data_IF_451194737440
#
_entry.id   IF_451194737440
#
_cell.length_a   1.000
_cell.length_b   1.000
_cell.length_c   1.000
_cell.angle_alpha   90.00
_cell.angle_beta   90.00
_cell.angle_gamma   90.00
#
_symmetry.space_group_name_H-M   'P 1'
#
loop_
_entity.id
_entity.type
_entity.pdbx_description
1 polymer ?
#
# COMPACT_ATOMS: atom_id res chain seq x y z
N UNK A 1 -30.30 -30.14 -16.88
CA UNK A 1 -30.60 -29.56 -15.52
C UNK A 1 -29.05 -29.57 -14.84
N UNK A 2 -29.40 -28.85 -13.84
CA UNK A 2 -27.72 -28.51 -13.29
C UNK A 2 -28.20 -29.48 -11.97
N UNK A 3 -26.59 -30.76 -12.25
CA UNK A 3 -26.81 -31.92 -11.12
C UNK A 3 -25.58 -32.02 -10.38
N UNK A 4 -25.20 -32.34 -9.24
CA UNK A 4 -23.88 -32.39 -8.43
C UNK A 4 -24.04 -33.98 -8.34
N UNK A 5 -23.16 -34.77 -8.59
CA UNK A 5 -22.92 -35.66 -8.73
C UNK A 5 -23.97 -36.77 -8.74
N UNK A 6 -24.77 -36.76 -9.83
CA UNK A 6 -26.38 -37.39 -9.98
C UNK A 6 -27.42 -36.96 -9.45
N UNK A 7 -27.46 -35.70 -8.35
CA UNK A 7 -28.40 -35.33 -7.16
C UNK A 7 -28.80 -34.24 -7.79
N UNK A 8 -29.98 -34.17 -8.06
CA UNK A 8 -30.86 -32.67 -8.08
C UNK A 8 -30.57 -31.97 -7.21
N UNK A 9 -30.72 -30.57 -7.76
CA UNK A 9 -30.56 -29.25 -7.19
C UNK A 9 -31.89 -28.87 -6.34
N UNK A 10 -32.89 -29.56 -6.25
CA UNK A 10 -34.08 -29.40 -5.61
C UNK A 10 -34.05 -30.41 -4.16
N UNK A 11 -33.22 -31.52 -4.51
CA UNK A 11 -32.59 -32.80 -2.95
C UNK A 11 -31.98 -32.00 -2.19
N UNK A 12 -30.74 -31.24 -2.65
CA UNK A 12 -29.83 -30.93 -1.91
C UNK A 12 -30.22 -28.86 -1.66
N UNK A 13 -31.33 -28.24 -2.31
CA UNK A 13 -31.69 -27.02 -1.83
C UNK A 13 -31.60 -26.68 -0.28
N UNK A 14 -32.23 -27.42 0.34
CA UNK A 14 -32.50 -27.44 1.94
C UNK A 14 -31.11 -27.51 2.38
N UNK A 15 -30.25 -28.56 2.24
CA UNK A 15 -28.98 -28.53 2.88
C UNK A 15 -27.78 -27.16 2.14
N UNK A 16 -28.02 -26.90 1.27
CA UNK A 16 -27.74 -25.36 0.79
C UNK A 16 -28.34 -24.39 1.17
N UNK A 17 -29.61 -23.98 1.85
CA UNK A 17 -29.89 -22.91 2.31
C UNK A 17 -29.46 -23.05 4.05
N UNK A 18 -29.43 -24.11 4.56
CA UNK A 18 -28.70 -24.45 5.84
C UNK A 18 -27.42 -23.97 5.87
N UNK A 19 -26.44 -23.83 4.62
CA UNK A 19 -25.32 -23.23 4.42
C UNK A 19 -25.47 -21.77 4.70
N UNK A 20 -26.38 -20.59 4.55
CA UNK A 20 -26.39 -19.57 3.79
C UNK A 20 -26.54 -18.81 5.37
N UNK A 21 -25.75 -18.05 5.63
CA UNK A 21 -25.07 -17.19 6.39
C UNK A 21 -25.09 -15.31 6.33
N UNK A 22 -25.20 -15.09 6.93
CA UNK A 22 -24.68 -13.50 6.75
C UNK A 22 -23.92 -13.11 7.41
N UNK A 23 -22.90 -12.23 6.99
CA UNK A 23 -21.54 -11.71 7.81
C UNK A 23 -21.37 -10.29 8.04
N UNK A 24 -21.37 -9.55 9.24
CA UNK A 24 -21.15 -8.63 9.64
C UNK A 24 -19.92 -8.00 9.36
N UNK A 25 -19.62 -7.32 8.53
CA UNK A 25 -18.62 -6.21 8.63
C UNK A 25 -18.54 -4.69 8.89
N UNK A 26 -17.89 -4.38 9.43
CA UNK A 26 -18.34 -2.80 9.69
C UNK A 26 -16.92 -2.17 9.82
N UNK A 27 -16.27 -1.33 9.83
CA UNK A 27 -15.19 -0.18 9.48
C UNK A 27 -16.02 1.07 9.81
N UNK A 28 -15.28 1.46 10.70
CA UNK A 28 -15.09 3.29 11.74
C UNK A 28 -13.70 3.72 11.52
N UNK A 29 -13.82 5.17 10.78
CA UNK A 29 -12.38 5.74 10.58
C UNK A 29 -12.57 6.79 11.22
N UNK A 30 -11.76 7.88 12.22
CA UNK A 30 -12.24 9.12 12.51
C UNK A 30 -10.98 9.76 12.25
N UNK A 31 -11.11 10.78 11.65
CA UNK A 31 -9.48 12.05 11.79
C UNK A 31 -9.99 12.95 12.56
N UNK A 32 -9.49 13.40 13.50
CA UNK A 32 -9.23 14.70 14.35
C UNK A 32 -8.05 15.56 13.76
N UNK A 33 -7.92 16.34 13.62
CA UNK A 33 -7.14 17.70 13.26
C UNK A 33 -7.39 18.71 13.55
N UNK A 34 -5.81 19.01 13.68
CA UNK A 34 -6.13 21.18 13.55
C UNK A 34 -4.33 21.65 13.27
N UNK A 35 -4.73 22.59 12.45
CA UNK A 35 -3.26 23.05 12.12
C UNK A 35 -3.23 24.92 12.31
N UNK A 36 -2.36 25.38 12.06
CA UNK A 36 -1.76 27.00 11.96
C UNK A 36 -0.87 26.99 10.78
N UNK A 37 -1.39 27.97 10.35
CA UNK A 37 -0.51 28.19 8.79
C UNK A 37 -0.49 30.25 9.10
N UNK A 38 0.50 30.77 8.46
CA UNK A 38 1.00 31.70 8.67
C UNK A 38 1.45 32.02 7.00
N UNK A 39 1.41 33.40 6.58
CA UNK A 39 1.72 33.93 5.13
C UNK A 39 2.22 34.73 5.70
N UNK A 40 3.30 35.34 4.63
CA UNK A 40 4.01 36.31 4.76
C UNK A 40 5.01 36.76 3.65
N UNK A 41 4.94 38.02 3.39
CA UNK A 41 6.16 38.84 2.06
C UNK A 41 7.50 38.96 3.16
N UNK A 42 7.98 37.94 2.10
CA UNK A 42 9.66 38.19 3.15
C UNK A 42 10.40 39.01 2.39
N UNK A 43 10.13 39.40 0.78
CA UNK A 43 11.22 40.46 0.36
C UNK A 43 10.45 40.30 -1.11
N UNK A 44 11.43 41.28 -1.66
CA UNK A 44 10.87 41.50 -3.14
C UNK A 44 12.19 41.48 -4.44
N UNK A 45 11.70 40.57 -5.62
CA UNK A 45 12.76 40.61 -6.58
C UNK A 45 11.88 40.82 -7.96
N UNK A 46 13.01 41.20 -8.64
CA UNK A 46 12.60 41.74 -10.52
C UNK A 46 10.95 41.41 -10.90
N UNK A 47 10.48 40.32 -10.42
CA UNK A 47 9.05 39.87 -10.90
C UNK A 47 8.21 40.17 -10.05
N UNK A 48 8.08 40.61 -8.56
CA UNK A 48 7.03 41.11 -7.60
C UNK A 48 7.77 40.57 -6.30
N UNK A 49 7.14 40.86 -5.35
CA UNK A 49 6.87 40.27 -3.87
C UNK A 49 7.27 38.77 -3.77
N UNK A 50 7.66 38.27 -3.10
CA UNK A 50 8.43 36.83 -2.53
C UNK A 50 7.39 36.70 -1.34
N UNK A 51 6.50 35.08 -1.92
CA UNK A 51 5.58 34.97 -0.86
C UNK A 51 6.20 33.79 0.16
N UNK A 52 5.87 33.48 1.54
CA UNK A 52 6.41 32.59 2.12
C UNK A 52 5.45 32.21 2.78
N UNK A 53 4.82 30.54 2.63
CA UNK A 53 3.68 29.99 3.84
C UNK A 53 4.58 29.33 4.21
N UNK A 54 4.18 28.97 5.65
CA UNK A 54 4.78 28.02 6.23
C UNK A 54 3.42 27.38 7.69
N UNK A 55 3.54 26.26 8.10
CA UNK A 55 2.54 25.63 8.71
C UNK A 55 2.87 24.34 9.67
N UNK A 56 2.06 24.38 10.82
CA UNK A 56 2.15 23.32 11.54
C UNK A 56 0.70 22.28 11.29
N UNK A 57 0.73 20.90 11.23
CA UNK A 57 -0.54 20.22 11.31
C UNK A 57 -0.19 19.18 12.68
N UNK A 58 -1.06 18.80 13.57
CA UNK A 58 -1.49 18.06 14.21
C UNK A 58 -2.90 17.21 13.63
N UNK A 59 -2.97 15.57 13.43
CA UNK A 59 -3.98 14.85 13.16
C UNK A 59 -3.54 13.67 14.29
N UNK A 60 -5.03 13.35 14.40
CA UNK A 60 -4.67 11.87 15.32
C UNK A 60 -6.13 10.94 14.19
N UNK A 61 -5.54 9.77 14.17
CA UNK A 61 -6.48 8.99 13.22
C UNK A 61 -6.95 7.58 14.51
N UNK A 62 -7.88 7.30 14.48
CA UNK A 62 -8.37 5.93 15.34
C UNK A 62 -9.20 5.01 13.86
N UNK A 63 -8.52 3.88 14.00
CA UNK A 63 -9.46 2.71 12.62
C UNK A 63 -9.71 1.86 13.91
N UNK A 64 -10.79 1.51 13.25
CA UNK A 64 -11.66 0.29 14.28
C UNK A 64 -12.62 -0.75 13.02
N UNK A 65 -11.78 -2.25 12.94
CA UNK A 65 -12.46 -2.74 11.79
C UNK A 65 -12.96 -4.11 13.03
N UNK A 66 -14.38 -4.51 12.42
CA UNK A 66 -14.83 -5.62 13.46
C UNK A 66 -15.72 -6.29 11.94
N UNK A 67 -15.40 -7.73 12.15
CA UNK A 67 -15.80 -8.71 11.39
C UNK A 67 -16.70 -9.59 12.23
N UNK A 68 -17.39 -10.70 11.18
CA UNK A 68 -18.50 -11.16 11.83
C UNK A 68 -17.63 -12.37 12.97
N UNK A 69 -18.04 -12.67 14.17
CA UNK A 69 -17.56 -13.42 14.75
C UNK A 69 -17.30 -15.41 14.57
N UNK A 70 -18.53 -15.45 13.72
CA UNK A 70 -18.57 -16.82 13.33
C UNK A 70 -17.94 -17.10 12.07
N UNK A 71 -17.83 -16.32 11.26
CA UNK A 71 -16.34 -15.69 10.16
C UNK A 71 -14.86 -15.58 11.03
N UNK A 72 -14.37 -14.96 12.03
CA UNK A 72 -13.54 -14.91 12.61
C UNK A 72 -12.85 -16.25 12.82
N UNK A 73 -13.88 -16.94 13.55
CA UNK A 73 -13.47 -18.61 14.30
C UNK A 73 -13.37 -19.44 13.82
N UNK A 74 -13.57 -18.75 11.90
CA UNK A 74 -13.15 -20.20 10.93
C UNK A 74 -14.42 -21.04 10.83
N UNK A 75 -15.73 -20.83 11.39
CA UNK A 75 -16.82 -22.01 11.94
C UNK A 75 -17.35 -21.95 10.52
N UNK A 76 -17.69 -21.07 9.78
CA UNK A 76 -18.11 -20.42 8.32
C UNK A 76 -17.24 -20.81 7.11
N UNK A 77 -17.82 -22.14 6.65
CA UNK A 77 -17.19 -22.52 5.70
C UNK A 77 -17.01 -21.53 4.85
N UNK A 78 -15.61 -21.97 3.47
CA UNK A 78 -15.28 -20.64 3.00
C UNK A 78 -14.95 -20.14 3.25
N UNK A 79 -15.13 -19.27 4.74
CA UNK A 79 -14.20 -17.90 5.06
C UNK A 79 -12.99 -17.90 5.33
N UNK A 80 -12.40 -16.48 4.54
CA UNK A 80 -11.07 -16.25 5.30
C UNK A 80 -10.56 -15.83 6.37
N UNK A 81 -11.25 -16.24 7.68
CA UNK A 81 -11.02 -15.38 8.69
C UNK A 81 -11.48 -13.85 8.29
N UNK A 82 -11.47 -13.05 8.94
CA UNK A 82 -11.58 -12.09 9.10
C UNK A 82 -10.84 -10.41 10.36
N UNK A 83 -10.53 -9.55 10.12
CA UNK A 83 -9.71 -8.68 10.73
C UNK A 83 -10.26 -8.03 11.69
N UNK A 84 -10.14 -8.17 12.87
CA UNK A 84 -10.86 -7.16 14.20
C UNK A 84 -9.55 -6.51 14.63
N UNK A 85 -9.26 -5.12 13.92
CA UNK A 85 -8.67 -4.25 14.02
C UNK A 85 -9.12 -2.76 15.07
N UNK A 86 -8.07 -2.78 15.87
CA UNK A 86 -8.61 -1.22 16.48
C UNK A 86 -6.70 -0.78 16.41
N UNK A 87 -6.89 0.11 16.09
CA UNK A 87 -5.40 0.91 15.65
C UNK A 87 -5.85 2.64 15.53
N UNK A 88 -4.54 3.50 16.24
CA UNK A 88 -4.05 4.68 16.43
C UNK A 88 -3.15 4.89 15.95
N UNK A 89 -3.39 6.04 15.50
CA UNK A 89 -2.02 6.93 14.55
C UNK A 89 -1.91 8.59 14.77
N UNK A 90 -1.15 9.11 15.72
CA UNK A 90 -0.91 10.69 15.71
C UNK A 90 -0.12 10.79 14.55
N UNK A 91 -0.20 12.16 13.98
CA UNK A 91 0.38 12.12 12.79
C UNK A 91 0.80 13.92 12.97
N UNK A 92 2.40 14.63 13.28
CA UNK A 92 2.68 15.96 13.36
C UNK A 92 3.29 15.89 12.03
N UNK A 93 2.85 17.44 11.60
CA UNK A 93 3.50 17.87 10.27
C UNK A 93 4.16 18.89 10.68
N UNK A 94 5.47 19.67 10.34
CA UNK A 94 5.72 21.36 9.58
C UNK A 94 6.40 21.23 8.17
N UNK A 95 5.33 21.84 7.66
CA UNK A 95 5.72 22.38 6.17
C UNK A 95 6.16 23.74 5.78
N UNK A 96 6.93 24.10 4.19
CA UNK A 96 7.06 25.51 4.31
C UNK A 96 6.74 25.77 2.64
N UNK A 97 6.30 26.73 1.99
CA UNK A 97 6.35 26.89 0.37
C UNK A 97 6.63 28.48 0.10
N UNK A 98 8.01 28.32 -0.45
CA UNK A 98 8.88 29.62 -0.82
C UNK A 98 7.91 30.40 -2.48
N UNK A 99 7.16 31.16 -2.90
CA UNK A 99 6.97 31.79 -4.35
C UNK A 99 8.08 32.74 -4.93
N UNK A 100 8.44 32.42 -5.53
CA UNK A 100 9.73 33.49 -5.83
C UNK A 100 9.38 34.54 -7.36
N UNK A 101 8.93 35.23 -8.00
CA UNK A 101 9.18 35.34 -8.98
C UNK A 101 10.18 36.43 -9.56
N UNK A 102 11.20 35.31 -10.04
CA UNK A 102 12.45 35.66 -10.17
C UNK A 102 12.62 37.30 -11.38
N UNK A 103 12.03 37.19 -12.44
CA UNK A 103 11.42 38.27 -13.56
C UNK A 103 10.18 37.81 -13.53
N UNK A 104 9.52 39.01 -14.40
CA UNK A 104 8.12 39.10 -14.91
C UNK A 104 7.85 37.69 -15.32
N UNK A 105 8.53 37.35 -16.32
CA UNK A 105 8.44 36.04 -16.74
C UNK A 105 8.97 34.43 -16.53
N UNK A 106 9.63 34.83 -15.41
CA UNK A 106 9.96 33.42 -14.70
C UNK A 106 9.67 33.25 -13.38
N UNK A 107 8.85 32.75 -12.91
CA UNK A 107 8.69 31.97 -11.59
C UNK A 107 9.25 30.64 -11.35
N UNK A 108 9.30 30.88 -9.83
CA UNK A 108 10.12 29.65 -9.30
C UNK A 108 9.72 29.53 -7.84
N UNK A 109 9.60 28.61 -7.63
CA UNK A 109 8.55 28.02 -6.23
C UNK A 109 9.38 26.89 -5.59
N UNK A 110 9.68 26.59 -4.49
CA UNK A 110 10.02 25.81 -4.03
C UNK A 110 9.36 25.76 -2.30
N UNK A 111 9.01 24.11 -1.86
CA UNK A 111 8.30 23.24 -0.81
C UNK A 111 9.27 22.18 0.14
N UNK A 112 9.29 22.55 0.86
CA UNK A 112 9.30 21.50 2.06
C UNK A 112 8.39 20.70 2.88
N UNK A 113 7.75 19.86 3.22
CA UNK A 113 6.63 18.83 3.93
C UNK A 113 7.50 18.10 5.05
N UNK A 114 7.43 18.04 6.16
CA UNK A 114 8.03 16.88 7.18
C UNK A 114 7.31 16.67 7.87
N UNK A 115 6.63 15.04 7.73
CA UNK A 115 5.97 14.25 8.83
C UNK A 115 6.34 13.13 9.73
N UNK A 116 5.66 13.79 10.73
CA UNK A 116 6.29 12.44 11.31
C UNK A 116 4.91 11.59 12.43
N UNK A 117 5.18 10.21 12.27
CA UNK A 117 4.28 9.65 12.47
C UNK A 117 4.24 8.72 13.91
N UNK A 118 3.41 8.75 14.53
CA UNK A 118 3.67 7.55 16.20
C UNK A 118 3.57 6.50 16.05
N UNK A 119 3.95 5.78 14.59
CA UNK A 119 4.12 4.23 14.28
C UNK A 119 5.37 4.07 13.65
N UNK A 120 5.96 3.64 14.91
CA UNK A 120 7.56 2.86 14.43
C UNK A 120 7.97 2.62 13.10
N UNK A 121 7.28 1.85 12.21
CA UNK A 121 7.43 1.41 10.82
C UNK A 121 7.60 2.63 10.02
N UNK A 122 6.88 3.11 10.27
CA UNK A 122 6.62 4.42 9.18
C UNK A 122 7.60 5.61 9.48
N UNK A 123 7.88 5.75 10.59
CA UNK A 123 8.89 7.29 11.45
C UNK A 123 8.40 8.06 11.06
N UNK A 124 9.66 9.09 9.73
CA UNK A 124 8.65 10.16 9.83
C UNK A 124 9.90 10.23 8.26
N UNK A 125 9.24 10.93 7.45
CA UNK A 125 9.63 11.88 6.09
C UNK A 125 9.61 13.03 5.43
N UNK A 126 10.19 13.44 4.84
CA UNK A 126 10.54 14.88 4.11
C UNK A 126 10.30 14.82 2.62
N UNK A 127 9.35 16.17 2.12
CA UNK A 127 9.01 15.44 0.70
C UNK A 127 9.13 16.73 0.26
N UNK A 128 10.26 17.24 -0.29
CA UNK A 128 10.75 18.80 -1.07
C UNK A 128 9.90 18.24 -2.55
N UNK A 129 9.39 19.65 -2.84
CA UNK A 129 9.19 19.65 -4.09
C UNK A 129 9.97 21.22 -4.81
N UNK A 130 10.02 21.17 -5.81
CA UNK A 130 10.82 22.54 -6.77
C UNK A 130 10.03 22.49 -8.15
N UNK A 131 8.89 23.83 -8.35
CA UNK A 131 8.20 24.10 -9.60
C UNK A 131 8.61 25.93 -9.86
N UNK A 132 8.69 25.17 -11.53
CA UNK A 132 9.48 26.78 -12.44
C UNK A 132 8.27 26.50 -13.18
N UNK A 133 8.03 27.99 -13.73
CA UNK A 133 7.18 28.54 -14.87
C UNK A 133 8.09 29.25 -15.31
N UNK A 134 8.14 29.55 -16.86
CA UNK A 134 9.32 30.76 -17.11
C UNK A 134 8.16 30.69 -19.04
N UNK A 135 8.06 31.96 -18.88
CA UNK A 135 7.40 32.51 -20.29
C UNK A 135 8.66 33.26 -21.39
N UNK A 136 9.24 32.59 -22.41
CA UNK A 136 10.77 33.49 -22.94
C UNK A 136 9.37 34.73 -23.91
N UNK A 137 8.69 34.43 -24.22
CA UNK A 137 7.56 35.51 -25.23
C UNK A 137 5.85 35.06 -24.73
N UNK A 138 5.27 35.75 -25.02
CA UNK A 138 3.60 35.95 -24.10
C UNK A 138 3.01 34.96 -24.89
N UNK A 139 2.92 34.05 -26.06
CA UNK A 139 2.85 32.87 -26.37
C UNK A 139 3.50 31.55 -25.80
N UNK A 140 4.31 31.35 -25.67
CA UNK A 140 5.08 30.24 -25.03
C UNK A 140 5.26 30.17 -23.27
N UNK A 141 4.65 29.27 -23.27
CA UNK A 141 5.38 28.97 -21.53
C UNK A 141 5.72 27.36 -20.93
N UNK A 142 6.73 27.44 -20.94
CA UNK A 142 7.55 26.10 -20.20
C UNK A 142 7.09 26.33 -19.09
N UNK A 143 6.98 25.40 -18.14
CA UNK A 143 7.21 24.24 -16.89
C UNK A 143 7.71 23.23 -16.56
N UNK A 144 8.09 23.56 -15.47
CA UNK A 144 8.79 22.50 -15.06
C UNK A 144 8.35 21.60 -13.45
N UNK A 145 8.37 20.82 -13.14
CA UNK A 145 8.51 20.30 -11.71
C UNK A 145 9.54 19.06 -11.28
N UNK A 146 9.82 18.70 -10.19
CA UNK A 146 10.68 17.44 -9.45
C UNK A 146 9.48 17.75 -8.40
N UNK A 147 9.91 16.51 -7.70
CA UNK A 147 9.58 16.61 -6.22
C UNK A 147 9.44 14.99 -5.37
N UNK A 148 9.73 15.12 -4.36
CA UNK A 148 8.94 13.67 -3.54
C UNK A 148 8.22 13.63 -2.93
N UNK A 149 7.42 12.40 -2.71
CA UNK A 149 6.27 12.47 -2.03
C UNK A 149 6.15 10.84 -1.37
N UNK A 150 4.68 10.40 -0.32
CA UNK A 150 5.23 9.12 0.07
C UNK A 150 3.93 8.48 1.00
N UNK A 151 3.54 7.81 0.80
CA UNK A 151 2.49 6.69 1.20
C UNK A 151 2.76 6.13 2.69
N UNK A 152 2.32 6.91 3.83
CA UNK A 152 2.12 5.93 4.74
C UNK A 152 1.26 4.49 4.52
N UNK A 153 1.73 3.36 5.09
CA UNK A 153 0.79 2.20 5.35
C UNK A 153 -0.40 2.52 5.98
N UNK A 154 -1.02 1.71 5.49
CA UNK A 154 -2.85 1.55 6.10
C UNK A 154 -2.38 1.16 7.49
N UNK A 155 -4.60 1.75 8.09
CA UNK A 155 -3.87 0.70 9.44
C UNK A 155 -4.44 -0.85 9.25
N UNK A 156 -4.69 -1.50 8.24
CA UNK A 156 -4.77 -2.72 7.85
C UNK A 156 -3.83 -3.45 7.39
N UNK A 157 -2.99 -2.92 6.34
CA UNK A 157 -1.65 -3.01 5.73
C UNK A 157 -0.29 -3.02 7.08
N UNK A 158 -1.06 -2.83 8.28
CA UNK A 158 0.34 -2.79 9.36
C UNK A 158 -0.37 -3.42 10.42
N UNK A 159 -1.82 -3.75 10.65
CA UNK A 159 -2.33 -4.31 12.03
C UNK A 159 -3.69 -4.83 11.60
N UNK A 160 -3.86 -5.57 10.40
CA UNK A 160 -4.39 -6.32 10.06
C UNK A 160 -4.14 -7.99 10.52
N UNK A 161 -5.53 -9.10 11.04
CA UNK A 161 -4.95 -9.80 11.79
C UNK A 161 -4.68 -11.10 10.70
N UNK A 162 -4.54 -12.19 10.60
CA UNK A 162 -4.45 -13.35 9.98
C UNK A 162 -5.67 -13.66 9.15
N UNK A 163 -5.53 -13.83 7.69
CA UNK A 163 -6.56 -14.09 6.99
C UNK A 163 -6.08 -15.59 5.86
N UNK A 164 -6.73 -16.10 5.92
CA UNK A 164 -6.61 -17.32 5.07
C UNK A 164 -7.12 -17.01 3.89
N UNK A 165 -6.42 -17.66 2.58
CA UNK A 165 -6.56 -17.25 1.42
C UNK A 165 -5.82 -18.88 0.25
N UNK A 166 -6.07 -19.43 -0.55
CA UNK A 166 -5.66 -20.28 -1.48
C UNK A 166 -5.18 -20.03 -3.01
N UNK A 167 -3.99 -19.05 -2.90
CA UNK A 167 -3.22 -18.35 -3.89
C UNK A 167 -2.62 -19.68 -4.88
N UNK A 168 -2.92 -19.63 -6.26
CA UNK A 168 -2.16 -20.29 -7.66
C UNK A 168 -0.54 -20.09 -7.48
N UNK A 169 0.35 -21.14 -7.69
CA UNK A 169 1.35 -20.94 -7.87
C UNK A 169 2.18 -22.65 -8.58
N UNK A 170 3.63 -22.25 -8.79
CA UNK A 170 3.95 -23.72 -8.69
C UNK A 170 5.57 -23.70 -8.37
N UNK A 171 5.44 -24.58 -7.08
CA UNK A 171 6.67 -24.85 -6.38
C UNK A 171 7.49 -25.62 -7.56
N UNK A 172 8.29 -24.70 -8.08
CA UNK A 172 9.86 -25.10 -8.69
C UNK A 172 10.85 -25.72 -8.34
N UNK A 173 10.79 -25.68 -6.87
CA UNK A 173 11.96 -26.65 -6.08
C UNK A 173 11.39 -27.77 -5.86
N UNK A 174 9.92 -28.18 -5.21
CA UNK A 174 9.63 -29.41 -4.92
C UNK A 174 9.45 -29.96 -6.41
N UNK A 175 9.48 -29.63 -7.54
CA UNK A 175 9.53 -30.23 -8.65
C UNK A 175 10.79 -30.61 -9.04
N UNK A 176 11.55 -30.26 -8.41
CA UNK A 176 13.50 -30.74 -9.06
C UNK A 176 13.67 -31.66 -7.74
N UNK A 177 13.02 -31.96 -6.56
CA UNK A 177 13.16 -32.88 -5.74
C UNK A 177 12.02 -33.88 -6.07
N UNK A 178 11.16 -33.60 -7.25
CA UNK A 178 10.04 -35.05 -7.63
C UNK A 178 9.12 -35.42 -7.24
N UNK A 179 8.46 -34.49 -7.12
CA UNK A 179 7.18 -34.02 -6.84
C UNK A 179 6.54 -34.28 -8.23
N UNK A 180 5.36 -34.90 -8.03
CA UNK A 180 5.02 -35.44 -9.43
C UNK A 180 4.17 -34.59 -10.07
N UNK A 181 3.43 -33.31 -9.22
CA UNK A 181 2.78 -32.32 -10.15
C UNK A 181 3.18 -31.55 -10.59
N UNK A 182 3.92 -30.91 -11.60
CA UNK A 182 4.65 -29.72 -11.77
C UNK A 182 3.60 -28.55 -12.45
N UNK A 183 2.37 -28.36 -12.20
CA UNK A 183 1.58 -27.24 -12.95
C UNK A 183 0.94 -26.39 -12.09
N UNK A 184 0.26 -25.22 -12.29
CA UNK A 184 -0.51 -24.54 -11.45
C UNK A 184 -1.08 -25.06 -10.44
N UNK A 185 -1.05 -25.08 -9.20
CA UNK A 185 -1.97 -25.48 -8.22
C UNK A 185 -2.06 -24.46 -7.38
N UNK A 186 -3.66 -24.96 -6.26
CA UNK A 186 -3.61 -23.94 -5.68
C UNK A 186 -2.68 -24.39 -3.79
N UNK A 187 -1.89 -23.96 -3.04
CA UNK A 187 -2.02 -23.90 -1.64
C UNK A 187 -2.49 -23.18 -1.07
N UNK A 188 -2.64 -23.50 -0.03
CA UNK A 188 -3.05 -22.48 1.30
C UNK A 188 -2.28 -21.16 1.79
N UNK A 189 -2.51 -20.29 2.04
CA UNK A 189 -1.60 -18.88 2.07
C UNK A 189 -2.58 -18.50 3.31
N UNK A 190 -1.43 -17.96 4.60
CA UNK A 190 -1.92 -17.15 5.36
C UNK A 190 -1.62 -15.58 4.88
N UNK A 191 -2.15 -14.49 5.11
CA UNK A 191 -1.55 -13.14 5.29
C UNK A 191 -1.98 -12.58 6.03
N UNK A 192 -1.35 -11.14 6.62
CA UNK A 192 -1.55 -10.24 7.75
C UNK A 192 -0.84 -8.97 7.37
N UNK A 193 -1.31 -8.00 8.43
CA UNK A 193 -0.66 -6.77 8.31
C UNK A 193 0.56 -6.75 9.09
N UNK A 194 1.77 -6.24 8.84
CA UNK A 194 3.30 -5.69 8.92
C UNK A 194 3.29 -4.57 9.84
N UNK A 195 3.87 -4.24 11.23
CA UNK A 195 3.64 -3.18 11.89
C UNK A 195 5.30 -2.28 11.40
N UNK A 196 6.25 -3.02 10.80
CA UNK A 196 6.99 -2.74 10.76
C UNK A 196 7.63 -2.28 8.83
N UNK A 197 6.24 -2.20 8.02
CA UNK A 197 6.65 -1.38 6.94
C UNK A 197 6.66 -0.25 6.96
N UNK A 198 7.94 0.35 6.28
CA UNK A 198 8.09 1.09 5.90
C UNK A 198 6.80 2.16 4.99
N UNK A 199 7.36 3.54 4.25
CA UNK A 199 6.41 3.97 3.76
C UNK A 199 6.92 3.88 2.10
N UNK A 200 5.75 3.75 1.25
CA UNK A 200 6.02 4.06 0.10
C UNK A 200 6.38 4.95 -0.50
N UNK A 201 7.65 5.65 -1.01
CA UNK A 201 7.90 6.41 -1.51
C UNK A 201 7.89 6.78 -3.40
N UNK A 202 7.88 7.99 -3.39
CA UNK A 202 7.75 8.05 -4.96
C UNK A 202 8.45 9.64 -5.41
N UNK A 203 9.59 9.17 -6.33
CA UNK A 203 9.74 10.22 -7.12
C UNK A 203 9.11 11.10 -8.20
N UNK A 204 8.84 12.28 -8.46
CA UNK A 204 8.44 12.80 -9.84
C UNK A 204 8.64 14.03 -10.77
N UNK A 205 8.94 13.61 -11.68
CA UNK A 205 9.38 15.25 -12.30
C UNK A 205 8.58 14.82 -13.57
N UNK A 206 8.36 16.02 -13.91
CA UNK A 206 7.34 16.66 -15.56
C UNK A 206 8.18 18.17 -16.44
N UNK A 207 8.26 18.01 -17.31
CA UNK A 207 8.25 19.15 -18.07
C UNK A 207 7.46 19.39 -19.50
N UNK A 208 7.16 20.02 -19.86
CA UNK A 208 6.13 20.48 -20.54
C UNK A 208 6.23 22.14 -21.08
N UNK A 209 5.26 22.40 -22.39
CA UNK A 209 5.50 23.72 -23.02
C UNK A 209 3.45 23.28 -23.24
N UNK A 210 3.01 25.09 -23.51
CA UNK A 210 2.14 25.56 -23.62
C UNK A 210 2.42 26.39 -24.88
N UNK A 211 1.55 26.62 -25.90
CA UNK A 211 2.11 27.51 -26.94
C UNK A 211 0.66 27.86 -27.32
N UNK A 212 0.55 29.46 -27.14
CA UNK A 212 -1.19 29.99 -27.49
C UNK A 212 -0.51 30.75 -28.80
N UNK A 213 -0.21 30.60 -29.96
CA UNK A 213 -0.19 31.03 -31.27
C UNK A 213 -1.29 32.38 -31.87
N UNK A 214 -2.28 31.98 -31.85
CA UNK A 214 -3.43 32.24 -32.24
C UNK A 214 -4.42 32.58 -31.67
N UNK A 215 -5.27 33.70 -31.14
CA UNK A 215 -6.29 33.70 -30.38
C UNK A 215 -7.55 32.94 -30.61
N UNK A 216 -7.91 32.07 -29.45
CA UNK A 216 -8.32 30.65 -29.68
C UNK A 216 -7.70 29.66 -30.00
N UNK A 217 -6.63 29.28 -30.17
CA UNK A 217 -5.75 28.34 -30.51
C UNK A 217 -5.01 28.09 -29.29
N UNK A 218 -4.72 26.63 -28.62
CA UNK A 218 -3.54 26.38 -27.66
C UNK A 218 -3.11 24.83 -28.15
N UNK A 219 -2.17 24.92 -27.95
CA UNK A 219 -1.48 23.67 -27.64
C UNK A 219 -0.90 23.10 -26.20
N UNK A 220 -0.53 22.03 -26.15
CA UNK A 220 0.21 21.66 -25.00
C UNK A 220 0.97 20.65 -25.80
N UNK A 221 2.23 20.37 -25.03
CA UNK A 221 3.11 19.06 -24.98
C UNK A 221 3.60 18.90 -23.45
N UNK A 222 3.38 17.68 -23.12
CA UNK A 222 4.16 17.45 -21.69
C UNK A 222 4.96 15.83 -22.02
N UNK A 223 5.81 15.88 -21.05
CA UNK A 223 6.53 14.26 -20.38
C UNK A 223 6.66 14.76 -18.75
N UNK A 224 5.87 13.40 -18.32
CA UNK A 224 6.23 12.84 -16.86
C UNK A 224 7.23 11.64 -16.42
N UNK A 225 7.77 11.73 -15.64
CA UNK A 225 8.30 10.32 -15.20
C UNK A 225 8.05 9.94 -13.82
N UNK A 226 7.95 8.67 -13.33
CA UNK A 226 7.48 9.12 -12.07
C UNK A 226 8.25 7.41 -11.61
N UNK A 227 8.82 7.16 -10.64
CA UNK A 227 9.52 6.12 -9.84
C UNK A 227 9.07 5.63 -8.43
N UNK A 228 8.57 4.35 -8.00
CA UNK A 228 7.99 4.03 -6.75
C UNK A 228 9.00 3.23 -6.33
N UNK A 229 9.09 3.44 -4.84
CA UNK A 229 9.83 2.71 -4.08
C UNK A 229 9.17 1.85 -2.83
N UNK A 230 9.78 1.26 -2.06
CA UNK A 230 9.03 0.26 -1.26
C UNK A 230 7.57 0.28 -0.78
N UNK A 231 6.82 0.03 -2.16
CA UNK A 231 5.99 -0.33 -2.83
C UNK A 231 4.54 -1.52 -1.66
N UNK A 232 4.08 -1.32 -1.10
CA UNK A 232 3.34 -2.03 -0.24
C UNK A 232 2.80 -2.87 -0.40
N UNK A 233 3.15 -4.34 -1.04
CA UNK A 233 2.22 -5.36 -1.89
C UNK A 233 2.27 -6.66 -1.23
N UNK A 234 1.10 -7.20 -1.24
CA UNK A 234 0.99 -8.77 -0.84
C UNK A 234 2.30 -9.82 -1.85
N UNK A 235 2.86 -10.41 -1.05
CA UNK A 235 4.03 -11.06 -1.84
C UNK A 235 2.99 -11.95 -2.33
N UNK A 236 3.60 -12.65 -3.78
CA UNK A 236 2.84 -13.74 -4.50
C UNK A 236 3.79 -14.76 -3.98
N UNK A 237 2.99 -16.42 -4.07
CA UNK A 237 3.60 -17.77 -3.83
C UNK A 237 4.74 -17.72 -4.82
N UNK A 238 4.26 -17.53 -6.46
CA UNK A 238 5.49 -17.77 -7.06
C UNK A 238 6.81 -16.88 -7.03
N UNK A 239 7.00 -15.32 -6.63
CA UNK A 239 8.27 -14.64 -6.00
C UNK A 239 8.82 -15.47 -4.64
N UNK A 240 8.19 -16.36 -3.94
CA UNK A 240 9.07 -17.09 -2.71
C UNK A 240 9.10 -18.23 -3.48
N UNK A 241 8.84 -19.25 -4.60
CA UNK A 241 8.96 -20.34 -4.74
C UNK A 241 10.58 -19.54 -5.44
N UNK A 242 10.76 -19.04 -5.93
CA UNK A 242 11.26 -18.28 -7.41
C UNK A 242 12.93 -17.38 -6.48
N UNK A 243 12.33 -16.99 -5.39
CA UNK A 243 13.30 -16.55 -4.04
C UNK A 243 14.24 -17.68 -3.66
N UNK A 244 13.69 -19.01 -3.53
CA UNK A 244 13.90 -20.16 -3.20
C UNK A 244 14.79 -21.26 -3.91
N UNK A 245 14.70 -21.06 -5.00
CA UNK A 245 15.53 -21.60 -5.74
C UNK A 245 16.63 -20.99 -6.73
N UNK A 246 16.62 -19.56 -6.25
CA UNK A 246 17.40 -18.59 -6.17
C UNK A 246 18.71 -18.77 -4.94
N UNK A 247 18.41 -19.72 -3.96
CA UNK A 247 19.05 -20.31 -2.66
C UNK A 247 18.90 -18.67 -1.88
N UNK A 248 18.03 -18.51 -1.54
CA UNK A 248 17.53 -16.87 -0.47
C UNK A 248 16.77 -17.51 0.78
N UNK A 249 17.58 -18.62 1.04
CA UNK A 249 16.87 -19.26 2.49
C UNK A 249 16.94 -18.73 3.53
N UNK A 250 17.33 -17.58 3.46
CA UNK A 250 17.30 -16.26 4.52
C UNK A 250 16.00 -15.92 5.08
N UNK A 251 15.28 -16.79 4.14
CA UNK A 251 13.50 -16.03 3.37
C UNK A 251 12.80 -17.02 3.44
N UNK A 252 13.12 -17.92 2.59
CA UNK A 252 12.62 -19.52 2.51
C UNK A 252 12.73 -20.41 3.49
N UNK A 253 11.59 -20.98 4.07
CA UNK A 253 11.78 -22.02 5.24
C UNK A 253 11.16 -23.19 4.98
N UNK A 254 11.47 -24.50 4.40
CA UNK A 254 11.05 -25.93 4.03
C UNK A 254 10.59 -26.67 5.60
N UNK A 255 9.56 -26.94 5.67
CA UNK A 255 9.09 -27.64 6.88
C UNK A 255 8.34 -29.17 6.14
N UNK A 256 9.12 -30.33 6.86
CA UNK A 256 9.13 -32.07 6.30
C UNK A 256 7.45 -32.12 6.98
N UNK A 257 7.04 -33.05 6.13
CA UNK A 257 5.45 -33.54 6.51
C UNK A 257 5.76 -34.36 7.78
N UNK A 258 4.21 -33.28 8.68
CA UNK A 258 4.47 -33.49 10.30
C UNK A 258 4.98 -32.47 10.94
N UNK A 259 5.88 -31.85 10.44
CA UNK A 259 6.60 -30.69 11.50
C UNK A 259 5.50 -29.28 11.39
N UNK A 260 5.40 -28.93 12.48
CA UNK A 260 4.68 -27.97 12.81
C UNK A 260 5.53 -26.62 12.70
N UNK A 261 5.47 -25.71 11.10
CA UNK A 261 6.03 -24.85 10.65
C UNK A 261 5.58 -23.46 11.88
N UNK A 262 6.37 -22.32 11.92
CA UNK A 262 7.55 -21.48 12.37
C UNK A 262 5.90 -20.31 12.94
N UNK A 263 4.65 -20.60 13.21
CA UNK A 263 4.28 -20.05 14.40
C UNK A 263 2.58 -20.27 14.66
N UNK A 264 1.43 -19.17 15.01
CA UNK A 264 1.56 -17.75 15.43
C UNK A 264 0.68 -17.26 16.01
N UNK A 265 0.68 -16.58 16.01
CA UNK A 265 -0.28 -15.67 17.14
C UNK A 265 -0.21 -13.85 16.65
N UNK A 266 1.26 -13.33 16.82
CA UNK A 266 1.44 -11.87 15.65
C UNK A 266 2.06 -12.48 14.65
N UNK A 267 2.30 -11.60 13.87
CA UNK A 267 3.70 -11.83 12.55
C UNK A 267 4.75 -12.14 13.51
N UNK A 268 4.60 -12.16 14.51
CA UNK A 268 5.48 -12.61 15.67
C UNK A 268 4.72 -14.21 16.26
N UNK A 269 5.10 -15.22 15.71
CA UNK A 269 5.15 -16.33 16.30
C UNK A 269 4.06 -16.58 17.72
N UNK A 270 3.31 -17.77 17.42
CA UNK A 270 3.16 -19.00 18.40
C UNK A 270 2.58 -20.46 17.96
N UNK A 271 1.24 -20.69 17.41
CA UNK A 271 1.40 -22.31 17.13
C UNK A 271 0.05 -22.70 15.70
N UNK A 272 0.70 -23.55 14.87
CA UNK A 272 0.02 -24.34 14.72
C UNK A 272 -1.02 -25.59 13.30
N UNK A 273 -0.25 -26.28 12.65
CA UNK A 273 -0.58 -27.62 12.15
C UNK A 273 -0.84 -27.83 10.63
N UNK A 274 0.15 -28.48 9.91
CA UNK A 274 0.49 -29.32 8.48
C UNK A 274 0.75 -28.81 7.07
N UNK A 275 2.32 -28.81 6.97
CA UNK A 275 2.67 -28.42 5.55
C UNK A 275 3.28 -27.35 5.39
N UNK A 276 4.53 -27.24 4.44
CA UNK A 276 4.77 -26.55 3.54
C UNK A 276 5.57 -24.94 4.24
N UNK A 277 5.63 -23.89 3.30
CA UNK A 277 6.74 -22.67 3.41
C UNK A 277 6.33 -21.46 3.75
N UNK A 278 7.58 -20.53 4.24
CA UNK A 278 7.27 -19.06 4.63
C UNK A 278 8.46 -18.38 3.87
N UNK A 279 7.86 -16.49 3.45
CA UNK A 279 9.22 -15.49 2.91
C UNK A 279 8.38 -14.56 4.04
N UNK A 280 9.29 -14.00 4.13
CA UNK A 280 9.30 -11.94 4.49
C UNK A 280 9.80 -10.71 3.29
N UNK A 281 8.83 -10.01 3.32
CA UNK A 281 8.80 -9.04 4.39
C UNK A 281 7.31 -8.87 4.58
N UNK A 282 6.60 -9.23 3.94
CA UNK A 282 5.02 -9.01 4.07
C UNK A 282 4.69 -10.77 4.03
N UNK A 283 4.97 -11.53 5.49
CA UNK A 283 4.37 -12.85 5.43
C UNK A 283 3.05 -13.67 4.57
N UNK A 284 4.09 -14.32 3.52
CA UNK A 284 2.99 -15.33 3.39
C UNK A 284 2.86 -16.65 3.63
N UNK A 285 1.98 -17.62 4.36
CA UNK A 285 2.54 -18.67 4.80
C UNK A 285 1.57 -20.04 3.91
N UNK A 286 2.58 -20.81 3.03
CA UNK A 286 1.90 -21.63 2.27
C UNK A 286 2.03 -22.66 2.93
N UNK A 287 1.13 -23.77 2.71
CA UNK A 287 0.51 -25.36 3.07
C UNK A 287 0.00 -25.76 1.75
N UNK A 288 0.42 -27.12 1.99
CA UNK A 288 0.37 -28.49 0.80
C UNK A 288 -0.78 -29.13 1.25
#
# INVERSE_FOLDING_TARGET
MWNVNNTGLDAVATQMRGFNHTKLYQANLKRTQGDIIARLDIGELPGGPVGLVFGVEYAHLSFEQINDPASNALIIAGTAGGDNIQAERAQKTAFFEVGMPILDNLDVSVAGRYDEYSTTGIGSNFSPQITLAYRPIDWVLLRGTYGEGFRAAAMDEMYGNMSESFPSGIDIVGCQTGVSVCTATQYRALYGGNPDLAPEESEHFTIGAVFAPLPGLTLQVGFWHTEYDNLITTSSINREFAAEAAGLVNYVYRYGPGEEGPKLDRLDTFHCNTTTLLVLKQKVWIWI
#
